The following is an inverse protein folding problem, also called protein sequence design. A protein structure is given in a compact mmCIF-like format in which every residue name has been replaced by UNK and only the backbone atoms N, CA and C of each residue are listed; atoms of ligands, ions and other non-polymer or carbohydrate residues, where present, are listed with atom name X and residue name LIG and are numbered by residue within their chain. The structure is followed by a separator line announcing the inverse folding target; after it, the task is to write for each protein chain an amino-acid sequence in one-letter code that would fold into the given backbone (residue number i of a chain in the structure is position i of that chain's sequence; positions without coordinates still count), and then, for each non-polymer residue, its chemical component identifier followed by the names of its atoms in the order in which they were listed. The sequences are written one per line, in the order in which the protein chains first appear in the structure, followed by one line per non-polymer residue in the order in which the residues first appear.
data_IF_948179505811
#
_entry.id   IF_948179505811
#
_cell.length_a   1.000
_cell.length_b   1.000
_cell.length_c   1.000
_cell.angle_alpha   90.00
_cell.angle_beta   90.00
_cell.angle_gamma   90.00
#
_symmetry.space_group_name_H-M   'P 1'
#
loop_
_entity.id
_entity.type
_entity.pdbx_description
1 polymer ?
#
# COMPACT_ATOMS: atom_id res chain seq x y z
N UNK A 1 16.46 8.71 -5.07
CA UNK A 1 15.10 8.32 -4.70
C UNK A 1 14.43 8.18 -5.82
N UNK A 2 13.37 7.19 -5.41
CA UNK A 2 12.82 6.39 -6.96
C UNK A 2 12.41 7.35 -7.87
N UNK A 3 12.31 8.43 -8.31
CA UNK A 3 11.31 9.33 -9.10
C UNK A 3 12.71 9.60 -9.90
N UNK A 4 14.11 10.58 -9.05
CA UNK A 4 14.57 11.13 -9.53
C UNK A 4 15.89 10.05 -10.06
N UNK A 5 16.06 9.37 -9.19
CA UNK A 5 17.62 8.48 -9.67
C UNK A 5 17.44 7.20 -10.31
N UNK A 6 15.91 6.61 -10.24
CA UNK A 6 15.54 5.57 -10.77
C UNK A 6 15.00 5.31 -11.75
N UNK A 7 14.08 6.53 -11.92
CA UNK A 7 13.26 6.62 -13.16
C UNK A 7 11.89 6.31 -13.42
N UNK A 8 11.84 6.01 -11.62
CA UNK A 8 10.31 5.10 -11.40
C UNK A 8 9.09 5.87 -12.33
N UNK A 9 8.10 5.22 -12.60
CA UNK A 9 6.50 6.07 -12.39
C UNK A 9 6.09 6.14 -11.30
N UNK A 10 5.62 4.77 -11.00
CA UNK A 10 5.06 4.63 -10.41
C UNK A 10 5.38 3.95 -8.71
N UNK A 11 5.37 4.56 -7.71
CA UNK A 11 5.86 3.86 -6.58
C UNK A 11 4.83 3.57 -5.08
N UNK A 12 4.61 1.98 -4.63
CA UNK A 12 3.37 1.88 -3.89
C UNK A 12 3.91 1.19 -3.24
N UNK A 13 3.12 1.03 -1.91
CA UNK A 13 3.12 0.18 -0.88
C UNK A 13 1.65 -0.52 -1.04
N UNK A 14 1.81 -1.70 0.18
CA UNK A 14 0.90 -2.69 0.66
C UNK A 14 0.63 -2.89 2.35
N UNK A 15 -0.57 -2.93 2.50
CA UNK A 15 -0.16 -3.56 4.47
C UNK A 15 -2.09 -4.01 4.33
N UNK A 16 -2.08 -5.13 5.10
CA UNK A 16 -3.13 -5.54 5.55
C UNK A 16 -4.27 -4.09 6.52
N UNK A 17 -5.84 -4.22 5.13
CA UNK A 17 -6.41 -2.95 6.39
C UNK A 17 -6.78 -2.86 7.47
N UNK A 18 -6.53 -3.73 8.30
CA UNK A 18 -6.14 -2.95 9.95
C UNK A 18 -5.15 -2.90 10.31
N UNK A 19 -4.09 -2.49 9.82
CA UNK A 19 -2.98 -1.68 10.15
C UNK A 19 -2.85 -0.37 10.01
N UNK A 20 -3.56 0.35 10.37
CA UNK A 20 -3.96 2.18 10.64
C UNK A 20 -2.48 2.47 10.75
N UNK A 21 -1.72 2.31 11.65
CA UNK A 21 -0.35 3.36 11.75
C UNK A 21 0.46 3.32 10.26
N UNK A 22 0.57 1.80 9.84
CA UNK A 22 1.39 1.68 8.51
C UNK A 22 0.58 3.02 7.53
N UNK A 23 -0.57 3.02 7.69
CA UNK A 23 -1.35 3.51 6.30
C UNK A 23 -1.22 4.91 6.72
N UNK A 24 -1.43 5.90 7.71
CA UNK A 24 -1.20 6.87 8.10
C UNK A 24 0.17 7.66 7.78
N UNK A 25 1.01 6.58 8.08
CA UNK A 25 2.90 6.74 7.15
C UNK A 25 2.43 6.95 5.88
N UNK A 26 2.54 6.06 5.42
CA UNK A 26 1.65 5.99 3.93
C UNK A 26 1.46 7.42 3.07
N UNK A 27 0.16 8.08 3.91
CA UNK A 27 -0.74 9.47 3.60
C UNK A 27 0.64 10.24 3.56
N UNK A 28 1.17 9.99 4.90
CA UNK A 28 2.38 11.37 5.49
C UNK A 28 3.51 11.33 4.13
N UNK A 29 3.80 10.03 3.84
CA UNK A 29 4.60 10.00 2.86
C UNK A 29 4.65 10.72 1.78
N UNK A 30 2.92 11.12 1.61
CA UNK A 30 2.34 11.23 0.03
C UNK A 30 1.48 10.28 -0.91
N UNK A 31 2.03 9.12 -0.27
CA UNK A 31 0.70 8.16 -1.01
C UNK A 31 -0.35 8.29 -1.27
N UNK A 32 -1.38 7.93 -2.24
CA UNK A 32 -2.59 7.94 -2.02
C UNK A 32 -3.19 6.60 -1.90
N UNK A 33 -4.43 6.52 -1.42
CA UNK A 33 -4.98 5.36 -1.54
C UNK A 33 -5.22 5.07 -2.75
N UNK A 34 -5.36 3.81 -3.31
CA UNK A 34 -5.30 3.18 -4.67
C UNK A 34 -6.60 1.80 -4.36
N UNK A 35 -6.21 1.35 -3.59
CA UNK A 35 -7.65 -0.16 -4.10
C UNK A 35 -7.51 -1.22 -2.48
N UNK A 36 -8.71 -1.99 -2.16
CA UNK A 36 -8.32 -3.00 -1.34
C UNK A 36 -8.37 -4.32 -2.13
N UNK A 37 -7.41 -5.34 -1.66
CA UNK A 37 -6.55 -6.57 -2.61
C UNK A 37 -7.81 -7.64 -1.30
N UNK A 38 -8.27 -8.43 -1.64
CA UNK A 38 -8.87 -9.14 -0.99
C UNK A 38 -8.17 -10.91 -1.46
N UNK A 39 -6.44 -10.40 -0.96
CA UNK A 39 -6.16 -12.30 -1.72
C UNK A 39 -5.64 -13.06 -0.46
N UNK A 40 -6.29 -14.56 -1.15
CA UNK A 40 -6.26 -15.62 -0.69
C UNK A 40 -4.75 -16.16 -0.21
N UNK A 41 -5.15 -16.86 1.19
CA UNK A 41 -3.93 -17.34 1.79
C UNK A 41 -3.95 -18.52 2.38
N UNK A 42 -3.41 -19.44 2.28
CA UNK A 42 -3.15 -21.01 2.47
C UNK A 42 -3.15 -21.29 3.81
N UNK A 43 -2.82 -20.09 4.77
CA UNK A 43 -2.86 -20.23 6.01
C UNK A 43 -2.98 -18.58 6.35
N UNK A 44 -4.15 -18.11 6.38
CA UNK A 44 -4.68 -16.71 6.75
C UNK A 44 -4.42 -16.32 8.37
N UNK A 45 -3.40 -15.24 8.35
CA UNK A 45 -4.02 -14.79 9.98
C UNK A 45 -5.03 -13.62 10.23
N UNK A 46 -5.23 -13.57 11.28
CA UNK A 46 -6.68 -12.44 12.02
C UNK A 46 -6.52 -11.21 11.27
N UNK A 47 -7.64 -10.64 10.72
CA UNK A 47 -7.31 -9.64 9.68
C UNK A 47 -7.46 -9.53 8.29
N UNK A 48 -7.20 -10.94 7.86
CA UNK A 48 -7.11 -10.62 6.61
C UNK A 48 -8.28 -10.87 5.75
N UNK A 49 -9.27 -11.01 6.80
CA UNK A 49 -10.80 -11.00 6.01
C UNK A 49 -11.00 -9.46 5.11
N UNK A 50 -10.15 -8.45 5.81
CA UNK A 50 -10.90 -7.06 5.24
C UNK A 50 -9.76 -6.40 4.38
N UNK A 51 -8.62 -7.78 4.16
CA UNK A 51 -8.29 -7.53 2.61
C UNK A 51 -6.57 -6.62 2.61
N UNK A 52 -6.14 -6.32 1.96
CA UNK A 52 -4.58 -5.66 1.88
C UNK A 52 -4.90 -4.69 0.98
N UNK A 53 -4.84 -3.14 1.71
CA UNK A 53 -5.08 -1.68 1.06
C UNK A 53 -3.88 -1.44 -0.19
N UNK A 54 -3.43 -0.62 -1.03
CA UNK A 54 -2.67 -0.41 -1.79
C UNK A 54 -2.94 1.21 -1.93
N UNK A 55 -1.51 1.49 -1.50
CA UNK A 55 -1.34 3.09 -1.57
C UNK A 55 -0.08 3.34 -2.61
N UNK A 56 -0.63 4.53 -3.63
CA UNK A 56 0.49 4.70 -4.74
C UNK A 56 0.71 6.25 -4.67
N UNK A 57 2.07 6.33 -5.34
CA UNK A 57 2.00 7.82 -5.74
C UNK A 57 2.78 7.49 -7.16
N UNK A 58 2.06 8.65 -8.36
CA UNK A 58 2.77 8.24 -9.76
C UNK A 58 3.36 9.83 -9.86
N UNK A 59 4.69 9.66 -10.93
CA UNK A 59 4.98 11.23 -11.68
C UNK A 59 4.25 11.02 -13.03
N UNK A 60 2.86 12.30 -12.66
CA UNK A 60 2.88 12.69 -13.97
C UNK A 60 3.91 13.86 -14.14
#
# INVERSE_FOLDING_TARGET
MAFDDLGARRVYARTMAVHLASRRVMEKAGLRYARTLHLLFDDPIPGTEHGEVEYELSRE
#
